data_IF_142737681038
#
_entry.id   IF_142737681038
#
_cell.length_a   1.000
_cell.length_b   1.000
_cell.length_c   1.000
_cell.angle_alpha   90.00
_cell.angle_beta   90.00
_cell.angle_gamma   90.00
#
_symmetry.space_group_name_H-M   'P 1'
#
loop_
_entity.id
_entity.type
_entity.pdbx_description
1 polymer ?
#
# COMPACT_ATOMS: atom_id res chain seq x y z
N UNK A 1 -9.06 -2.73 15.05
CA UNK A 1 -9.18 -4.54 14.71
C UNK A 1 -8.44 -5.04 15.80
N UNK A 2 -7.87 -4.45 16.61
CA UNK A 2 -7.09 -5.25 17.85
C UNK A 2 -5.37 -4.91 16.96
N UNK A 3 -5.05 -4.75 16.02
CA UNK A 3 -3.68 -4.17 15.62
C UNK A 3 -3.29 -5.20 14.47
N UNK A 4 -1.56 -5.19 14.35
CA UNK A 4 -1.57 -6.14 12.76
C UNK A 4 -1.16 -7.86 13.07
N UNK A 5 -1.38 -8.02 14.27
CA UNK A 5 -1.72 -9.64 14.71
C UNK A 5 -2.46 -10.03 14.98
N UNK A 6 -3.66 -9.36 15.14
CA UNK A 6 -4.85 -9.76 15.77
C UNK A 6 -5.41 -9.70 13.93
N UNK A 7 -5.66 -9.18 13.28
CA UNK A 7 -5.67 -9.49 11.75
C UNK A 7 -5.03 -10.10 10.73
N UNK A 8 -3.67 -10.60 11.17
CA UNK A 8 -2.68 -11.83 10.67
C UNK A 8 -3.24 -12.82 11.52
N UNK A 9 -3.68 -13.39 12.56
CA UNK A 9 -3.81 -14.39 13.05
C UNK A 9 -5.12 -14.81 12.85
N UNK A 10 -6.32 -13.63 12.53
CA UNK A 10 -7.49 -14.16 11.43
C UNK A 10 -7.21 -14.76 10.44
N UNK A 11 -6.74 -14.34 9.54
CA UNK A 11 -6.47 -15.02 8.02
C UNK A 11 -5.68 -16.13 8.15
N UNK A 12 -4.26 -16.31 9.02
CA UNK A 12 -3.60 -17.30 9.09
C UNK A 12 -4.70 -18.96 9.50
N UNK A 13 -5.30 -18.18 10.64
CA UNK A 13 -6.29 -19.25 11.13
C UNK A 13 -7.38 -19.80 9.91
N UNK A 14 -8.04 -18.55 9.56
CA UNK A 14 -9.12 -19.18 8.55
C UNK A 14 -8.54 -19.81 7.04
N UNK A 15 -7.29 -19.25 6.91
CA UNK A 15 -6.49 -20.57 5.75
C UNK A 15 -6.07 -21.68 6.12
N UNK A 16 -6.20 -21.75 7.30
CA UNK A 16 -5.87 -23.49 8.18
C UNK A 16 -7.35 -23.73 8.13
N UNK A 17 -8.04 -23.28 9.23
CA UNK A 17 -9.55 -23.94 9.06
C UNK A 17 -10.79 -24.21 8.32
N UNK A 18 -10.45 -23.62 7.48
CA UNK A 18 -10.86 -23.52 6.00
C UNK A 18 -10.44 -24.34 4.63
N UNK A 19 -9.56 -25.00 4.94
CA UNK A 19 -8.15 -25.27 4.16
C UNK A 19 -8.06 -25.01 2.91
N UNK A 20 -8.18 -23.31 2.96
CA UNK A 20 -7.95 -22.88 1.55
C UNK A 20 -6.55 -23.08 1.00
N UNK A 21 -6.94 -23.21 -0.36
CA UNK A 21 -5.74 -23.78 -0.89
C UNK A 21 -5.27 -23.08 -2.49
N UNK A 22 -6.47 -22.03 -2.53
CA UNK A 22 -6.08 -20.92 -3.34
C UNK A 22 -4.78 -20.19 -2.66
N UNK A 23 -4.13 -19.18 -3.83
CA UNK A 23 -2.90 -18.28 -3.02
C UNK A 23 -3.74 -17.10 -2.63
N UNK A 24 -2.85 -16.65 -1.26
CA UNK A 24 -3.58 -15.75 -0.25
C UNK A 24 -2.12 -14.96 -0.23
N UNK A 25 -2.84 -13.63 -0.82
CA UNK A 25 -1.78 -12.50 -0.06
C UNK A 25 -2.36 -11.68 1.07
N UNK A 26 -1.69 -11.28 2.33
CA UNK A 26 -2.49 -10.15 3.14
C UNK A 26 -1.40 -8.97 2.90
N UNK A 27 -2.36 -8.32 2.06
CA UNK A 27 -1.43 -6.93 2.13
C UNK A 27 -2.13 -5.73 3.11
N UNK A 28 -1.39 -5.00 3.22
CA UNK A 28 -1.68 -3.75 4.26
C UNK A 28 -2.32 -2.30 3.13
N UNK A 29 -3.08 -2.13 3.24
CA UNK A 29 -3.88 -1.10 2.32
C UNK A 29 -3.65 0.28 2.34
N UNK A 30 -3.13 1.32 2.11
CA UNK A 30 -2.69 2.47 2.61
C UNK A 30 -2.11 2.94 3.64
N UNK A 31 -1.06 2.05 3.79
CA UNK A 31 0.04 2.34 5.15
C UNK A 31 0.61 3.19 5.18
N UNK A 32 0.74 3.88 6.49
CA UNK A 32 1.70 5.09 7.06
C UNK A 32 2.84 4.15 6.89
N UNK A 33 4.01 5.26 7.14
CA UNK A 33 5.42 5.15 7.13
C UNK A 33 5.63 3.82 8.48
N UNK A 34 5.24 4.22 9.47
CA UNK A 34 5.31 3.65 10.97
C UNK A 34 4.32 2.02 10.73
N UNK A 35 2.85 2.31 10.11
CA UNK A 35 2.63 0.97 9.76
C UNK A 35 2.75 0.17 8.97
N UNK A 36 3.90 0.55 7.68
CA UNK A 36 4.56 -0.21 6.79
C UNK A 36 5.25 -1.20 7.75
N UNK A 37 6.15 -0.36 8.55
CA UNK A 37 7.40 -0.95 9.28
C UNK A 37 6.63 -1.82 9.97
N UNK A 38 5.65 -1.67 10.81
CA UNK A 38 5.32 -2.80 11.87
C UNK A 38 4.38 -4.11 10.49
N UNK A 39 3.43 -4.35 9.98
CA UNK A 39 2.96 -4.60 8.67
C UNK A 39 4.13 -5.64 8.19
N UNK A 40 5.63 -5.14 7.88
CA UNK A 40 6.67 -5.72 7.94
C UNK A 40 7.71 -6.94 8.37
N UNK A 41 7.07 -6.16 10.48
CA UNK A 41 7.47 -6.95 11.36
C UNK A 41 6.45 -7.92 11.89
N UNK A 42 5.45 -7.87 11.15
CA UNK A 42 4.17 -8.83 11.95
C UNK A 42 4.48 -9.94 10.72
N UNK A 43 4.38 -11.04 11.74
CA UNK A 43 4.12 -12.79 10.47
C UNK A 43 2.79 -12.52 9.90
N UNK A 44 2.89 -13.45 8.61
CA UNK A 44 1.87 -13.69 7.68
C UNK A 44 1.26 -12.16 6.91
N UNK A 45 1.75 -11.30 7.02
CA UNK A 45 1.73 -10.31 5.71
C UNK A 45 2.89 -10.96 5.13
N UNK A 46 2.44 -10.72 3.60
CA UNK A 46 2.96 -11.19 2.28
C UNK A 46 3.08 -9.82 1.62
N UNK A 47 2.69 -8.81 1.73
CA UNK A 47 2.47 -7.53 0.84
C UNK A 47 2.29 -6.33 1.68
N UNK A 48 2.42 -5.00 1.00
CA UNK A 48 1.97 -4.26 1.51
C UNK A 48 2.15 -3.01 1.23
N UNK A 49 1.54 -2.04 0.65
CA UNK A 49 1.11 -0.44 -0.08
C UNK A 49 1.51 0.60 1.41
N UNK A 50 2.71 1.60 0.97
CA UNK A 50 3.16 2.60 1.43
C UNK A 50 2.37 3.93 0.81
N UNK A 51 1.35 4.48 1.36
CA UNK A 51 0.75 5.50 0.96
C UNK A 51 1.83 7.04 1.77
N UNK A 52 2.82 7.28 0.20
CA UNK A 52 3.18 8.87 0.59
C UNK A 52 2.74 9.30 -0.29
N UNK A 53 1.33 9.73 -0.84
CA UNK A 53 0.80 10.16 -1.98
C UNK A 53 0.87 12.04 -1.53
N UNK A 54 0.35 12.08 -0.38
CA UNK A 54 0.60 13.20 0.73
C UNK A 54 1.30 14.20 1.13
N UNK A 55 2.86 13.62 0.71
CA UNK A 55 4.03 14.01 1.13
C UNK A 55 4.80 15.00 0.04
N UNK A 56 4.98 15.65 -0.03
CA UNK A 56 6.24 16.04 -1.18
C UNK A 56 7.05 15.08 -1.84
N UNK A 57 7.66 14.96 -3.08
CA UNK A 57 7.91 13.73 -3.63
C UNK A 57 9.16 13.56 -3.06
N UNK A 58 9.47 14.00 -2.99
CA UNK A 58 11.58 13.80 -2.41
C UNK A 58 11.64 13.20 -1.20
N UNK A 59 10.18 13.57 0.09
CA UNK A 59 9.76 12.72 1.28
C UNK A 59 9.23 11.52 0.67
N UNK A 60 8.36 11.11 0.25
CA UNK A 60 7.68 10.28 -0.36
C UNK A 60 9.06 8.95 -1.20
N UNK A 61 9.81 9.58 -2.14
CA UNK A 61 10.69 8.76 -2.65
C UNK A 61 11.52 7.96 -1.84
N UNK A 62 12.18 9.02 -0.77
CA UNK A 62 13.19 8.51 0.43
C UNK A 62 12.50 7.30 1.22
N UNK A 63 11.41 7.52 1.73
CA UNK A 63 10.95 6.88 2.64
C UNK A 63 10.31 5.33 2.16
N UNK A 64 9.66 6.00 1.03
CA UNK A 64 9.61 4.23 -0.41
C UNK A 64 10.79 3.74 -0.30
N UNK A 65 11.88 4.40 -0.61
CA UNK A 65 13.09 3.52 -0.83
C UNK A 65 14.07 2.39 0.09
N UNK A 66 13.44 3.34 1.52
CA UNK A 66 13.60 2.57 2.39
C UNK A 66 12.67 1.45 3.00
N UNK A 67 11.44 1.70 2.15
CA UNK A 67 10.86 0.85 3.07
C UNK A 67 10.32 -0.51 1.96
N UNK A 68 11.09 -0.30 0.92
CA UNK A 68 11.42 -0.98 -0.41
C UNK A 68 12.33 -2.25 0.03
N UNK A 69 12.99 -1.52 0.73
CA UNK A 69 14.79 -2.56 1.09
C UNK A 69 14.29 -3.64 2.17
N UNK A 70 13.79 -2.86 3.16
CA UNK A 70 13.47 -3.48 4.37
C UNK A 70 12.04 -4.74 4.09
N UNK A 71 11.00 -4.72 3.47
CA UNK A 71 10.38 -5.44 2.29
C UNK A 71 10.82 -6.21 1.71
N UNK A 72 11.73 -6.34 0.96
CA UNK A 72 12.32 -7.04 -0.11
C UNK A 72 13.44 -8.14 1.15
N UNK A 73 13.83 -7.78 2.18
CA UNK A 73 14.68 -8.47 3.09
C UNK A 73 13.33 -9.46 3.85
N UNK A 74 12.11 -8.91 3.56
CA UNK A 74 11.32 -10.52 4.28
C UNK A 74 10.77 -11.44 3.19
N UNK A 75 11.25 -10.90 1.89
CA UNK A 75 10.27 -11.65 0.65
C UNK A 75 9.19 -11.22 0.52
N UNK A 76 8.41 -9.60 1.16
CA UNK A 76 7.33 -9.21 0.66
C UNK A 76 6.85 -8.30 -0.74
N UNK A 77 6.12 -8.42 -1.23
CA UNK A 77 5.90 -7.61 -2.22
C UNK A 77 5.47 -6.29 -2.07
N UNK A 78 5.48 -4.88 -3.07
CA UNK A 78 5.58 -3.23 -2.44
C UNK A 78 4.78 -2.43 -3.29
N UNK A 79 3.81 -2.49 -2.77
CA UNK A 79 3.07 -1.20 -4.21
C UNK A 79 3.34 0.10 -3.31
N UNK A 80 4.22 1.50 -4.17
CA UNK A 80 3.75 2.45 -4.04
C UNK A 80 2.86 3.37 -4.53
N UNK A 81 2.87 5.00 -3.99
CA UNK A 81 1.38 5.58 -4.87
C UNK A 81 2.27 6.95 -4.89
N UNK A 82 2.03 7.40 -6.67
CA UNK A 82 2.20 8.92 -7.03
C UNK A 82 0.89 9.21 -7.36
N UNK A 83 0.98 10.50 -7.46
CA UNK A 83 -0.37 11.56 -7.50
C UNK A 83 -1.20 11.06 -6.05
N UNK A 84 -2.80 11.12 -6.33
CA UNK A 84 -3.63 11.47 -5.04
C UNK A 84 -5.12 10.43 -6.06
N UNK A 85 -5.37 9.09 -5.19
CA UNK A 85 -6.76 8.48 -5.59
C UNK A 85 -7.59 9.59 -4.77
N UNK A 86 -8.77 9.82 -5.85
CA UNK A 86 -9.69 10.89 -5.20
C UNK A 86 -10.72 10.20 -4.20
N UNK A 87 -11.05 10.86 -3.52
CA UNK A 87 -12.51 10.69 -2.22
C UNK A 87 -12.01 10.52 -1.38
N UNK A 88 -12.11 9.45 -0.45
CA UNK A 88 -12.14 9.17 1.08
C UNK A 88 -12.14 7.39 1.29
N UNK A 89 -10.86 7.16 1.55
CA UNK A 89 -10.67 5.41 2.25
C UNK A 89 -10.05 5.69 3.10
N UNK A 90 -10.54 4.68 4.39
CA UNK A 90 -10.09 4.74 5.64
C UNK A 90 -9.47 6.19 6.19
N UNK A 91 -10.52 6.95 5.94
CA UNK A 91 -9.74 8.43 6.77
C UNK A 91 -8.91 9.05 5.92
N UNK A 92 -8.60 8.37 4.61
CA UNK A 92 -6.96 9.58 4.09
C UNK A 92 -8.32 10.10 2.73
N UNK A 93 -8.44 11.64 2.58
CA UNK A 93 -9.07 12.29 1.64
C UNK A 93 -7.78 12.43 0.78
N UNK A 94 -8.23 12.24 -0.74
CA UNK A 94 -7.28 12.56 -2.05
C UNK A 94 -8.11 13.72 -2.98
N UNK A 95 -7.40 14.31 -3.33
CA UNK A 95 -8.01 15.42 -4.08
C UNK A 95 -8.08 14.75 -5.33
N UNK A 96 -7.62 13.19 -5.89
CA UNK A 96 -7.50 12.64 -7.10
C UNK A 96 -6.82 13.87 -8.21
N UNK A 97 -5.09 13.76 -7.65
CA UNK A 97 -4.14 14.80 -8.45
C UNK A 97 -4.02 13.64 -9.37
N UNK A 98 -3.43 13.99 -10.38
CA UNK A 98 -2.55 12.76 -11.72
C UNK A 98 -1.33 12.84 -10.98
N UNK A 99 -0.39 11.62 -11.39
CA UNK A 99 0.11 11.45 -10.81
C UNK A 99 1.69 11.58 -12.55
N UNK A 100 2.41 12.82 -11.84
CA UNK A 100 3.20 13.08 -12.84
C UNK A 100 4.47 11.79 -13.15
N UNK A 101 3.95 11.79 -14.46
CA UNK A 101 5.04 10.28 -15.07
C UNK A 101 6.33 9.99 -14.32
N UNK A 102 7.10 11.10 -14.58
CA UNK A 102 8.41 11.53 -14.22
C UNK A 102 8.61 10.53 -13.25
N UNK A 103 7.95 11.42 -11.50
CA UNK A 103 7.89 10.94 -10.69
C UNK A 103 7.50 9.39 -10.70
N UNK A 104 6.37 9.16 -11.09
CA UNK A 104 6.22 7.59 -11.25
C UNK A 104 7.22 6.87 -11.47
N UNK A 105 7.93 7.00 -12.60
CA UNK A 105 9.21 6.65 -13.63
C UNK A 105 10.12 6.31 -12.49
N UNK A 106 10.49 7.10 -11.24
CA UNK A 106 11.10 7.32 -10.97
C UNK A 106 11.54 6.73 -9.37
N UNK A 107 9.97 6.66 -8.99
CA UNK A 107 9.25 5.66 -8.05
C UNK A 107 9.49 4.19 -8.36
N UNK A 108 9.09 3.82 -9.35
CA UNK A 108 8.92 2.34 -10.37
C UNK A 108 10.15 2.01 -10.48
N UNK A 109 11.71 2.84 -10.46
CA UNK A 109 13.34 2.66 -10.36
C UNK A 109 13.93 2.18 -8.72
N UNK A 110 13.09 2.36 -7.54
CA UNK A 110 12.93 1.60 -6.85
C UNK A 110 12.98 0.80 -6.21
N UNK A 111 12.62 -0.47 -7.32
CA UNK A 111 11.98 -1.70 -7.73
C UNK A 111 10.76 -2.12 -6.50
N UNK A 112 9.53 -1.13 -6.61
CA UNK A 112 8.43 -1.84 -6.36
C UNK A 112 7.90 -2.80 -7.39
N UNK A 113 6.81 -3.16 -6.67
CA UNK A 113 6.50 -4.91 -7.41
C UNK A 113 5.34 -4.08 -8.20
N UNK A 114 4.33 -2.62 -7.34
CA UNK A 114 2.86 -2.15 -7.94
C UNK A 114 3.21 -1.17 -7.84
N UNK A 115 2.35 -0.09 -8.71
CA UNK A 115 2.44 1.27 -8.67
C UNK A 115 1.32 1.69 -9.05
N UNK A 116 0.53 2.22 -7.80
CA UNK A 116 -0.65 3.09 -7.62
C UNK A 116 -0.68 4.36 -8.43
N UNK A 117 -1.27 4.55 -9.09
CA UNK A 117 -1.01 5.99 -10.01
C UNK A 117 -2.53 6.89 -9.80
N UNK A 118 -2.42 8.04 -9.22
CA UNK A 118 -3.56 9.18 -9.71
C UNK A 118 -3.68 9.53 -11.16
N UNK A 119 -4.45 8.64 -11.73
CA UNK A 119 -5.30 8.79 -13.37
C UNK A 119 -6.76 9.35 -12.93
N UNK A 120 -7.07 9.97 -11.80
CA UNK A 120 -8.64 10.05 -11.90
C UNK A 120 -9.58 8.96 -11.16
N UNK A 121 -8.76 7.84 -10.40
CA UNK A 121 -9.43 6.82 -9.91
C UNK A 121 -10.05 8.04 -8.69
N UNK A 122 -11.41 7.57 -8.22
CA UNK A 122 -12.02 7.47 -6.71
C UNK A 122 -12.52 5.92 -5.75
N UNK A 123 -11.94 6.73 -5.14
CA UNK A 123 -12.38 5.77 -3.42
C UNK A 123 -13.76 5.96 -3.54
N UNK A 124 -14.58 4.52 -3.19
CA UNK A 124 -16.13 4.99 -2.92
C UNK A 124 -16.93 5.59 -4.30
N UNK A 125 -18.00 6.23 -4.41
CA UNK A 125 -18.70 6.12 -5.06
C UNK A 125 -18.63 7.28 -6.13
N UNK A 126 -18.31 7.09 -7.35
CA UNK A 126 -18.12 8.46 -8.00
C UNK A 126 -19.10 9.46 -8.30
N UNK A 127 -18.36 10.65 -8.18
CA UNK A 127 -19.77 11.80 -8.56
C UNK A 127 -20.61 11.76 -9.69
N UNK A 128 -21.64 11.95 -10.00
CA UNK A 128 -22.52 12.12 -10.98
C UNK A 128 -22.26 13.09 -12.29
N UNK A 129 -20.85 13.72 -12.11
CA UNK A 129 -20.08 14.74 -13.05
C UNK A 129 -18.73 14.08 -13.73
N UNK A 130 -18.83 12.55 -13.32
CA UNK A 130 -17.32 12.31 -13.76
C UNK A 130 -17.43 12.05 -15.10
#
# INVERSE_FOLDING_TARGET
MGGFNVVSGMVLGLINDLNITVPVALHLDHGSYEGAKKAIETDGYTSLMFDGSHFPFEENYTKTRELVELAKSKNMSFEAEVGTIGGEEDGIVGNGEFADPEEARKISQLGIDVLAAGIGNIHGPYPASW
#
